data_IF_597943272315
#
_entry.id   IF_597943272315
#
_cell.length_a   1.000
_cell.length_b   1.000
_cell.length_c   1.000
_cell.angle_alpha   90.00
_cell.angle_beta   90.00
_cell.angle_gamma   90.00
#
_symmetry.space_group_name_H-M   'P 1'
#
loop_
_entity.id
_entity.type
_entity.pdbx_description
1 polymer ?
#
# COMPACT_ATOMS: atom_id res chain seq x y z
N UNK A 1 -19.06 1.76 7.63
CA UNK A 1 -18.20 2.33 6.22
C UNK A 1 -19.45 2.99 5.41
N UNK A 2 -18.14 4.42 4.47
CA UNK A 2 -19.18 5.38 3.48
C UNK A 2 -19.07 4.11 2.49
N UNK A 3 -20.37 4.25 1.24
CA UNK A 3 -20.35 3.75 0.50
C UNK A 3 -19.39 3.65 -0.62
N UNK A 4 -18.80 2.76 -0.90
CA UNK A 4 -17.56 2.77 -2.11
C UNK A 4 -15.98 2.37 -1.18
N UNK A 5 -16.14 2.81 0.44
CA UNK A 5 -15.33 2.65 0.79
C UNK A 5 -14.95 1.30 1.15
N UNK A 6 -13.29 0.78 1.40
CA UNK A 6 -12.66 -0.39 1.40
C UNK A 6 -11.61 -0.40 2.71
N UNK A 7 -12.12 -1.47 3.62
CA UNK A 7 -11.27 -2.09 4.42
C UNK A 7 -10.40 -3.26 4.46
N UNK A 8 -8.95 -3.02 4.06
CA UNK A 8 -8.23 -4.06 3.80
C UNK A 8 -7.25 -4.38 5.43
N UNK A 9 -7.33 -5.96 5.78
CA UNK A 9 -7.37 -6.24 6.91
C UNK A 9 -5.77 -6.79 6.59
N UNK A 10 -4.70 -6.81 7.31
CA UNK A 10 -3.41 -6.79 7.16
C UNK A 10 -3.09 -8.49 8.09
N UNK A 11 -4.03 -8.96 8.58
CA UNK A 11 -4.24 -10.23 9.30
C UNK A 11 -4.37 -9.71 10.50
N UNK A 12 -4.95 -10.80 11.09
CA UNK A 12 -5.14 -10.33 12.79
C UNK A 12 -3.69 -10.28 13.69
N UNK A 13 -2.24 -10.82 13.22
CA UNK A 13 -1.31 -10.61 14.07
C UNK A 13 -0.67 -9.54 13.93
N UNK A 14 -1.04 -8.73 12.59
CA UNK A 14 0.11 -7.60 12.59
C UNK A 14 -0.75 -6.27 13.12
N UNK A 15 -2.18 -6.85 13.66
CA UNK A 15 -2.66 -5.26 14.04
C UNK A 15 -2.84 -4.36 13.44
N UNK A 16 -2.54 -4.26 11.89
CA UNK A 16 -2.62 -3.21 11.30
C UNK A 16 -3.97 -3.06 10.00
N UNK A 17 -4.48 -2.21 9.71
CA UNK A 17 -5.77 -1.99 8.94
C UNK A 17 -5.40 -1.02 7.74
N UNK A 18 -5.75 -1.11 6.56
CA UNK A 18 -5.73 0.33 5.74
C UNK A 18 -7.39 0.29 5.36
N UNK A 19 -7.70 1.99 5.59
CA UNK A 19 -8.76 1.79 5.42
C UNK A 19 -8.60 3.31 3.88
N UNK A 20 -9.24 2.46 3.19
CA UNK A 20 -9.19 3.34 1.85
C UNK A 20 -10.86 4.07 1.47
N UNK A 21 -10.87 5.44 1.37
CA UNK A 21 -11.88 6.08 0.96
C UNK A 21 -11.70 6.25 -0.41
N UNK A 22 -12.78 7.27 -0.98
CA UNK A 22 -12.98 7.12 -2.19
C UNK A 22 -12.44 8.19 -2.53
N UNK A 23 -11.52 8.43 -3.72
CA UNK A 23 -10.41 9.38 -4.15
C UNK A 23 -11.33 10.55 -4.05
N UNK A 24 -10.73 12.17 -3.59
CA UNK A 24 -11.34 12.68 -3.63
C UNK A 24 -11.53 13.39 -2.18
N UNK A 25 -11.70 12.06 -1.56
CA UNK A 25 -12.11 12.21 0.46
C UNK A 25 -11.13 13.00 0.68
N UNK A 26 -10.73 13.55 1.92
CA UNK A 26 -10.19 13.79 2.83
C UNK A 26 -10.69 13.83 4.30
N UNK A 27 -9.69 13.14 4.84
CA UNK A 27 -10.14 13.13 6.32
C UNK A 27 -9.84 14.26 7.41
N UNK A 28 -10.47 14.67 8.04
CA UNK A 28 -10.47 15.97 8.90
C UNK A 28 -10.51 15.76 10.25
N UNK A 29 -10.21 16.45 11.26
CA UNK A 29 -10.71 16.48 12.50
C UNK A 29 -12.18 16.74 12.78
N UNK A 30 -12.97 15.66 13.45
CA UNK A 30 -14.11 16.12 14.34
C UNK A 30 -14.36 15.98 15.44
N UNK A 31 -14.63 15.13 15.85
CA UNK A 31 -14.84 14.52 17.16
C UNK A 31 -13.45 13.75 17.86
N UNK A 32 -13.20 13.78 18.67
CA UNK A 32 -12.40 12.77 19.84
C UNK A 32 -12.58 11.13 19.16
N UNK A 33 -13.65 11.08 19.07
CA UNK A 33 -13.39 9.54 18.82
C UNK A 33 -13.80 9.47 17.23
N UNK A 34 -13.57 9.71 16.48
CA UNK A 34 -13.81 9.39 14.80
C UNK A 34 -13.33 10.56 14.01
N UNK A 35 -12.48 10.47 13.10
CA UNK A 35 -12.20 11.68 12.12
C UNK A 35 -13.38 11.74 11.27
N UNK A 36 -13.84 13.10 11.15
CA UNK A 36 -14.41 13.65 10.05
C UNK A 36 -14.57 12.82 8.45
N UNK A 37 -15.28 13.25 7.27
CA UNK A 37 -14.76 13.04 5.81
C UNK A 37 -15.13 14.22 5.17
N UNK A 38 -14.64 14.72 4.25
CA UNK A 38 -15.40 16.09 3.56
C UNK A 38 -14.44 15.51 1.82
N UNK A 39 -15.37 15.79 1.15
CA UNK A 39 -15.37 15.88 -0.47
C UNK A 39 -14.31 17.02 -0.74
N UNK A 40 -12.86 16.92 -1.34
CA UNK A 40 -12.68 18.01 -1.88
C UNK A 40 -12.45 18.12 -3.28
N UNK A 41 -12.82 17.06 -3.72
CA UNK A 41 -12.85 16.68 -5.69
C UNK A 41 -11.68 16.63 -6.29
N UNK A 42 -10.23 16.36 -5.52
CA UNK A 42 -9.36 16.71 -5.67
C UNK A 42 -8.58 15.59 -5.75
N UNK A 43 -8.38 14.30 -6.82
CA UNK A 43 -7.31 13.52 -6.72
C UNK A 43 -6.29 13.95 -7.62
N UNK A 44 -5.10 14.03 -6.27
CA UNK A 44 -3.65 14.55 -6.61
C UNK A 44 -2.95 12.90 -6.18
N UNK A 45 -2.64 12.61 -7.49
CA UNK A 45 -1.58 11.32 -7.44
C UNK A 45 -0.52 11.55 -6.23
N UNK A 46 -0.16 10.98 -5.78
CA UNK A 46 0.18 10.39 -4.06
C UNK A 46 1.83 10.87 -4.46
N UNK A 47 2.31 11.75 -3.62
CA UNK A 47 3.78 12.16 -3.42
C UNK A 47 4.66 10.80 -3.03
N UNK A 48 4.15 9.78 -2.39
CA UNK A 48 4.63 8.56 -1.44
C UNK A 48 3.78 7.39 -2.05
N UNK A 49 4.74 6.21 -2.08
CA UNK A 49 4.43 5.07 -1.67
C UNK A 49 4.67 4.46 -0.42
N UNK A 50 3.76 3.32 0.22
CA UNK A 50 4.92 2.17 0.32
C UNK A 50 4.48 1.20 0.73
N UNK A 51 5.57 -0.20 0.96
CA UNK A 51 5.60 -1.21 0.47
C UNK A 51 5.13 -2.05 2.04
N UNK A 52 3.86 -2.81 1.78
CA UNK A 52 3.49 -3.74 2.69
C UNK A 52 3.47 -5.23 2.80
N UNK A 53 3.87 -5.46 3.92
CA UNK A 53 4.04 -7.24 4.40
C UNK A 53 2.29 -7.47 4.14
N UNK A 54 1.92 -8.52 3.24
CA UNK A 54 0.42 -9.15 3.37
C UNK A 54 0.35 -10.50 3.97
N UNK A 55 -0.42 -11.36 4.43
CA UNK A 55 -0.48 -12.62 4.33
C UNK A 55 -1.14 -13.32 3.09
N UNK A 56 -1.28 -12.62 2.56
CA UNK A 56 -2.18 -12.73 0.99
C UNK A 56 -0.79 -13.36 -0.15
N UNK A 57 -1.07 -14.12 -1.16
CA UNK A 57 -0.41 -15.01 -1.83
C UNK A 57 -0.66 -13.59 -3.37
N UNK A 58 -0.26 -13.56 -4.54
CA UNK A 58 -0.16 -13.04 -5.21
C UNK A 58 -1.60 -12.98 -6.29
N UNK A 59 -1.80 -13.60 -6.64
CA UNK A 59 -3.66 -14.33 -7.49
C UNK A 59 -4.61 -13.55 -6.47
N UNK A 60 -4.57 -13.67 -5.11
CA UNK A 60 -5.43 -13.17 -4.09
C UNK A 60 -5.66 -11.89 -4.30
N UNK A 61 -4.28 -11.03 -4.47
CA UNK A 61 -3.95 -9.70 -4.63
C UNK A 61 -4.85 -9.24 -5.48
N UNK A 62 -4.04 -9.91 -6.77
CA UNK A 62 -5.18 -9.70 -8.35
C UNK A 62 -6.46 -9.76 -8.57
N UNK A 63 -7.11 -10.95 -7.91
CA UNK A 63 -8.34 -10.60 -7.69
C UNK A 63 -9.01 -9.81 -6.91
N UNK A 64 -8.45 -9.07 -5.97
CA UNK A 64 -9.42 -7.94 -5.25
C UNK A 64 -9.05 -6.91 -5.77
N UNK A 65 -8.55 -6.66 -6.68
CA UNK A 65 -7.75 -5.27 -7.75
C UNK A 65 -8.73 -5.43 -8.98
N UNK A 66 -8.96 -6.60 -9.23
CA UNK A 66 -9.94 -6.61 -10.50
C UNK A 66 -11.33 -6.81 -9.71
N UNK A 67 -11.73 -7.09 -8.92
CA UNK A 67 -13.26 -6.70 -8.46
C UNK A 67 -12.93 -5.10 -7.94
N UNK A 68 -12.21 -4.61 -7.57
CA UNK A 68 -12.36 -3.02 -7.27
C UNK A 68 -12.40 -2.24 -8.71
N UNK A 69 -11.76 -2.88 -9.98
CA UNK A 69 -10.86 -1.91 -10.76
C UNK A 69 -9.86 -1.19 -10.85
N UNK A 70 -8.79 -1.76 -9.73
CA UNK A 70 -8.10 -1.10 -10.01
C UNK A 70 -6.67 -1.82 -10.46
N UNK A 71 -5.85 -1.01 -10.88
CA UNK A 71 -4.49 -1.47 -11.88
C UNK A 71 -3.72 -2.03 -11.04
N UNK A 72 -3.65 -3.49 -10.60
CA UNK A 72 -2.48 -4.35 -10.46
C UNK A 72 -1.59 -5.13 -11.60
N UNK A 73 -0.18 -5.17 -10.89
CA UNK A 73 1.06 -5.72 -12.29
C UNK A 73 1.92 -6.57 -10.92
N UNK A 74 2.85 -7.33 -11.79
CA UNK A 74 4.31 -7.67 -10.79
C UNK A 74 5.00 -6.41 -11.32
N UNK A 75 6.23 -6.33 -9.83
CA UNK A 75 7.43 -5.27 -10.28
C UNK A 75 8.65 -5.89 -9.85
N UNK A 76 9.69 -5.95 -10.17
CA UNK A 76 11.00 -6.23 -9.37
C UNK A 76 11.54 -4.80 -9.25
N UNK A 77 12.23 -5.04 -8.02
CA UNK A 77 12.85 -3.77 -7.75
C UNK A 77 14.73 -4.37 -7.79
N UNK A 78 15.28 -4.26 -8.98
CA UNK A 78 16.25 -4.62 -9.46
C UNK A 78 16.54 -6.39 -8.81
N UNK A 79 16.36 -7.46 -9.04
CA UNK A 79 16.74 -8.15 -8.69
C UNK A 79 16.71 -8.16 -6.80
N UNK A 80 16.51 -7.52 -6.16
CA UNK A 80 16.85 -7.15 -4.57
C UNK A 80 15.60 -7.98 -3.65
N UNK A 81 14.04 -7.72 -4.62
CA UNK A 81 12.83 -8.09 -4.16
C UNK A 81 12.29 -7.71 -4.93
N UNK A 82 10.82 -8.72 -5.28
CA UNK A 82 9.74 -8.02 -5.98
C UNK A 82 8.47 -8.22 -5.21
N UNK A 83 7.34 -7.43 -5.96
CA UNK A 83 6.16 -6.88 -5.17
C UNK A 83 5.46 -7.19 -6.30
N UNK A 84 4.17 -7.43 -5.35
CA UNK A 84 2.71 -6.86 -6.56
C UNK A 84 2.33 -5.00 -6.35
N UNK A 85 2.33 -4.43 -7.46
CA UNK A 85 2.28 -3.31 -7.25
C UNK A 85 0.63 -2.71 -7.87
N UNK A 86 -0.14 -2.59 -6.35
CA UNK A 86 -1.37 -2.04 -6.25
C UNK A 86 -1.74 -1.06 -6.71
N UNK A 87 -2.49 -0.16 -7.78
CA UNK A 87 -2.60 0.99 -7.58
C UNK A 87 -4.24 1.16 -6.89
N UNK A 88 -4.20 1.62 -6.03
CA UNK A 88 -5.25 1.64 -5.48
C UNK A 88 -6.10 3.24 -6.18
N UNK A 89 -7.82 3.33 -6.45
CA UNK A 89 -8.14 3.78 -6.88
C UNK A 89 -7.34 4.41 -7.92
N UNK A 90 -6.68 3.90 -8.62
CA UNK A 90 -5.78 3.78 -9.59
C UNK A 90 -4.92 5.60 -9.60
N UNK A 91 -4.81 5.42 -8.19
CA UNK A 91 -3.91 6.97 -7.96
C UNK A 91 -3.11 6.40 -7.21
N UNK A 92 -2.67 5.63 -6.11
CA UNK A 92 -2.03 5.73 -4.88
C UNK A 92 -1.28 4.28 -5.04
N UNK A 93 -0.32 4.59 -5.22
CA UNK A 93 0.71 2.83 -5.06
C UNK A 93 0.59 2.42 -3.97
N UNK A 94 0.89 0.90 -3.45
CA UNK A 94 1.06 0.51 -2.49
C UNK A 94 1.57 -0.83 -3.28
N UNK A 95 2.76 -1.00 -2.73
CA UNK A 95 3.96 -2.52 -3.36
C UNK A 95 3.42 -3.51 -1.99
N UNK A 96 2.75 -3.96 -2.36
CA UNK A 96 1.92 -5.42 -1.79
C UNK A 96 3.05 -6.64 -2.12
N UNK A 97 3.77 -7.32 -0.71
CA UNK A 97 4.90 -8.29 -0.32
C UNK A 97 4.00 -9.18 0.36
N UNK A 98 4.13 -10.31 -0.99
CA UNK A 98 3.50 -11.87 -0.32
C UNK A 98 4.41 -12.32 0.60
N UNK A 99 4.15 -13.23 1.56
CA UNK A 99 5.07 -13.57 2.78
C UNK A 99 6.48 -14.19 1.90
N UNK A 100 6.57 -14.70 0.65
CA UNK A 100 7.81 -14.84 0.33
C UNK A 100 8.74 -13.53 -0.13
N UNK A 101 7.97 -12.78 -0.95
CA UNK A 101 8.41 -11.04 -1.02
C UNK A 101 9.30 -10.39 0.04
N UNK A 102 7.94 -10.29 1.48
CA UNK A 102 8.87 -9.81 2.64
C UNK A 102 9.93 -10.91 2.74
N UNK A 103 10.08 -11.98 2.80
CA UNK A 103 11.49 -12.09 3.21
C UNK A 103 12.87 -11.54 2.62
N UNK A 104 12.43 -11.47 1.29
CA UNK A 104 13.18 -11.12 0.12
C UNK A 104 13.40 -9.65 0.59
N UNK A 105 12.51 -8.76 0.98
CA UNK A 105 12.71 -7.72 1.21
C UNK A 105 13.11 -7.50 2.38
N UNK A 106 12.86 -8.17 3.44
CA UNK A 106 13.75 -7.97 5.16
C UNK A 106 15.37 -8.42 4.73
N UNK A 107 15.97 -9.48 4.09
CA UNK A 107 17.09 -9.78 3.80
C UNK A 107 18.02 -8.79 2.91
N UNK A 108 17.40 -7.95 1.77
CA UNK A 108 18.03 -7.03 0.93
C UNK A 108 17.73 -5.60 1.58
N UNK A 109 16.77 -5.30 2.12
CA UNK A 109 16.60 -3.89 2.30
C UNK A 109 16.52 -3.43 3.81
N UNK A 110 17.99 -3.34 4.05
CA UNK A 110 18.00 -2.32 5.22
C UNK A 110 19.22 -1.49 5.03
N UNK A 111 19.00 -0.31 6.21
CA UNK A 111 19.33 0.74 6.46
C UNK A 111 21.37 0.85 5.99
N UNK A 112 21.76 -0.19 6.54
CA UNK A 112 23.18 -0.43 5.63
C UNK A 112 23.29 -0.50 4.05
N UNK A 113 22.40 -1.30 3.38
CA UNK A 113 22.35 -1.56 1.90
C UNK A 113 21.71 -0.47 1.59
N UNK A 114 20.97 0.56 1.65
CA UNK A 114 20.43 1.47 1.35
C UNK A 114 21.53 2.78 1.49
N UNK A 115 22.38 2.80 2.15
CA UNK A 115 23.57 3.42 2.07
C UNK A 115 24.37 3.28 1.00
N UNK A 116 24.86 1.84 0.94
CA UNK A 116 25.28 1.57 0.09
C UNK A 116 24.74 1.49 -1.40
N UNK A 117 23.45 1.48 -1.80
CA UNK A 117 23.14 1.64 -3.41
C UNK A 117 22.83 3.07 -3.43
N UNK A 118 22.94 3.75 -2.42
CA UNK A 118 22.59 5.27 -2.77
C UNK A 118 23.88 6.13 -2.78
N UNK A 119 24.84 5.45 -2.34
CA UNK A 119 25.95 5.79 -1.82
C UNK A 119 25.97 7.08 -1.07
N UNK A 120 25.07 7.46 -0.10
CA UNK A 120 24.63 8.01 0.74
C UNK A 120 25.82 8.11 2.08
N UNK A 121 26.51 8.72 2.50
CA UNK A 121 27.36 8.93 3.34
C UNK A 121 26.96 9.68 4.34
N UNK A 122 27.00 9.16 5.91
CA UNK A 122 26.48 9.57 7.01
C UNK A 122 26.64 11.11 7.41
#
# INVERSE_FOLDING_TARGET
MYDGSFVVFCGEQTGSCLEIYPAGTRLQPSSPELPGLADDGTACGGAFHAAVSVPADAETIETICADAGWLCRSGSRGGLFDVVEVWVENHTLLELLTPQMTKDYQNNITIGKWRDIFSITA
#
